data_IF_252672473848
#
_entry.id   IF_252672473848
#
_cell.length_a   1.000
_cell.length_b   1.000
_cell.length_c   1.000
_cell.angle_alpha   90.00
_cell.angle_beta   90.00
_cell.angle_gamma   90.00
#
_symmetry.space_group_name_H-M   'P 1'
#
loop_
_entity.id
_entity.type
_entity.pdbx_description
1 polymer ?
#
# COMPACT_ATOMS: atom_id res chain seq x y z
N UNK A 1 -6.69 4.73 -2.05
CA UNK A 1 -8.29 4.17 -1.76
C UNK A 1 -8.55 5.72 -1.34
N UNK A 2 -9.49 6.08 -1.99
CA UNK A 2 -10.06 7.12 -1.83
C UNK A 2 -11.46 7.02 -0.75
N UNK A 3 -11.93 7.74 0.50
CA UNK A 3 -13.10 7.44 0.91
C UNK A 3 -13.63 8.61 1.62
N UNK A 4 -14.62 8.92 1.54
CA UNK A 4 -15.81 9.81 1.66
C UNK A 4 -16.31 9.96 2.91
N UNK A 5 -16.34 10.71 4.05
CA UNK A 5 -17.14 10.63 4.95
C UNK A 5 -18.47 10.75 5.11
N UNK A 6 -19.30 10.80 5.94
CA UNK A 6 -20.68 11.38 5.75
C UNK A 6 -20.99 12.56 5.55
N UNK A 7 -20.03 13.25 5.78
CA UNK A 7 -19.95 14.95 5.52
C UNK A 7 -19.91 15.43 4.47
N UNK A 8 -18.99 13.96 3.32
CA UNK A 8 -18.48 14.41 1.92
C UNK A 8 -16.82 14.93 2.07
N UNK A 9 -16.73 14.75 2.97
CA UNK A 9 -15.33 15.15 2.84
C UNK A 9 -14.13 13.70 2.17
N UNK A 10 -13.15 13.98 1.48
CA UNK A 10 -12.25 13.18 0.84
C UNK A 10 -11.24 12.77 2.26
N UNK A 11 -10.93 11.48 2.13
CA UNK A 11 -9.83 11.07 2.59
C UNK A 11 -9.17 10.01 1.75
N UNK A 12 -7.90 10.07 1.24
CA UNK A 12 -7.21 9.14 0.23
C UNK A 12 -6.22 8.42 1.49
N UNK A 13 -6.45 7.05 1.40
CA UNK A 13 -5.31 6.52 2.32
C UNK A 13 -4.63 5.51 1.42
N UNK A 14 -3.53 5.10 1.04
CA UNK A 14 -2.52 5.04 0.02
C UNK A 14 -2.06 3.35 0.93
N UNK A 15 -1.79 2.33 0.13
CA UNK A 15 -1.50 1.01 0.54
C UNK A 15 -0.60 0.24 -0.39
N UNK A 16 0.45 -0.28 0.51
CA UNK A 16 1.18 -0.85 -0.43
C UNK A 16 1.37 -2.21 -0.08
N UNK A 17 1.99 -3.61 -0.55
CA UNK A 17 1.95 -4.95 -0.27
C UNK A 17 3.32 -5.22 0.92
N UNK A 18 3.95 -4.20 1.50
CA UNK A 18 4.98 -4.33 2.34
C UNK A 18 4.66 -3.53 3.80
N UNK A 19 4.95 -4.44 4.62
CA UNK A 19 4.73 -3.38 6.16
C UNK A 19 5.72 -2.37 6.23
N UNK A 20 7.15 -2.19 5.94
CA UNK A 20 7.48 -0.62 6.03
C UNK A 20 8.21 -0.54 4.31
N UNK A 21 8.80 0.31 4.31
CA UNK A 21 9.38 1.17 3.27
C UNK A 21 10.84 1.43 3.06
N UNK A 22 11.78 1.85 2.32
CA UNK A 22 12.61 2.53 2.76
C UNK A 22 12.86 3.73 1.98
N UNK A 23 12.01 4.47 1.63
CA UNK A 23 11.54 5.77 1.66
C UNK A 23 10.82 6.89 3.01
N UNK A 24 11.69 6.66 3.83
CA UNK A 24 11.50 6.99 5.16
C UNK A 24 12.11 8.20 5.33
N UNK A 25 13.15 9.09 4.62
CA UNK A 25 12.70 10.63 4.78
C UNK A 25 13.51 11.23 3.45
N UNK A 26 13.35 12.27 3.82
CA UNK A 26 13.47 13.39 2.34
C UNK A 26 14.76 13.04 1.82
N UNK A 27 15.94 12.32 1.97
CA UNK A 27 17.17 12.10 1.65
C UNK A 27 16.92 10.67 0.61
N UNK A 28 16.31 9.64 1.78
CA UNK A 28 15.94 7.98 0.36
C UNK A 28 14.79 8.56 -0.56
N UNK A 29 13.48 9.02 0.15
CA UNK A 29 12.70 9.72 -1.14
C UNK A 29 13.33 10.45 -2.56
N UNK A 30 13.49 11.59 -2.25
CA UNK A 30 14.39 12.44 -3.42
C UNK A 30 15.72 10.61 -4.10
N UNK A 31 16.33 10.29 -3.23
CA UNK A 31 17.98 9.81 -4.41
C UNK A 31 17.41 8.50 -4.53
N UNK A 32 16.43 7.82 -4.09
CA UNK A 32 15.67 6.29 -4.48
C UNK A 32 15.58 6.22 -5.57
N UNK A 33 14.43 6.89 -6.15
CA UNK A 33 13.78 6.90 -7.57
C UNK A 33 14.96 6.95 -8.49
N UNK A 34 15.67 8.20 -8.40
CA UNK A 34 17.12 8.92 -9.16
C UNK A 34 18.01 7.31 -9.50
N UNK A 35 18.31 6.35 -8.57
CA UNK A 35 19.20 5.73 -8.71
C UNK A 35 18.52 4.43 -9.22
N UNK A 36 17.16 4.32 -8.85
CA UNK A 36 16.54 3.13 -9.73
C UNK A 36 16.19 3.14 -10.90
N UNK A 37 16.59 3.97 -11.67
CA UNK A 37 16.17 4.38 -12.61
C UNK A 37 17.57 4.66 -13.35
N UNK A 38 19.34 4.62 -12.72
CA UNK A 38 20.46 4.49 -13.38
C UNK A 38 20.65 3.32 -13.50
N UNK A 39 21.68 3.09 -14.48
CA UNK A 39 22.88 2.03 -14.71
C UNK A 39 23.56 1.34 -13.90
N UNK A 40 23.31 1.71 -12.88
CA UNK A 40 24.49 1.62 -11.33
C UNK A 40 23.29 0.29 -10.35
N UNK A 41 22.17 0.75 -10.63
CA UNK A 41 21.13 -0.02 -9.96
C UNK A 41 21.04 1.03 -8.35
N UNK A 42 19.67 0.83 -7.73
CA UNK A 42 19.67 0.76 -6.49
C UNK A 42 20.31 0.47 -5.75
N UNK A 43 20.93 -1.43 -5.88
CA UNK A 43 21.25 -2.09 -4.84
C UNK A 43 22.57 -1.50 -4.18
N UNK A 44 23.38 -0.91 -4.42
CA UNK A 44 24.85 -0.30 -4.47
C UNK A 44 24.15 0.71 -3.58
N UNK A 45 23.64 1.68 -3.55
CA UNK A 45 23.38 2.68 -2.78
C UNK A 45 22.75 2.39 -1.34
N UNK A 46 21.76 1.22 -1.39
CA UNK A 46 20.89 0.98 -0.35
C UNK A 46 21.74 -0.19 0.32
N UNK A 47 23.05 -0.66 -0.03
CA UNK A 47 24.23 -1.55 0.51
C UNK A 47 24.88 -0.24 1.87
N UNK A 48 24.92 0.88 1.13
CA UNK A 48 25.56 1.84 2.01
C UNK A 48 25.20 2.64 3.30
N UNK A 49 23.82 2.93 2.54
CA UNK A 49 22.89 2.99 4.10
C UNK A 49 22.56 2.13 4.74
N UNK A 50 22.42 1.12 4.75
CA UNK A 50 21.76 -0.38 5.44
C UNK A 50 20.33 -0.48 5.63
N UNK A 51 20.10 -0.19 4.20
CA UNK A 51 18.88 -0.47 3.56
C UNK A 51 18.45 -1.43 2.79
N UNK A 52 19.60 -2.53 2.33
CA UNK A 52 19.33 -3.22 1.54
C UNK A 52 17.84 -4.45 2.22
N UNK A 53 17.74 -5.04 3.43
CA UNK A 53 17.05 -5.48 3.31
C UNK A 53 15.53 -5.08 3.18
N UNK A 54 15.39 -3.46 3.65
CA UNK A 54 14.17 -2.94 3.40
C UNK A 54 13.98 -3.07 1.95
N UNK A 55 14.91 -2.74 0.89
CA UNK A 55 14.25 -2.36 -0.39
C UNK A 55 14.44 -3.79 -0.85
N UNK A 56 14.96 -5.13 -0.47
CA UNK A 56 14.29 -6.41 -0.96
C UNK A 56 13.24 -7.12 0.09
N UNK A 57 12.60 -6.18 0.63
CA UNK A 57 11.63 -6.42 1.21
C UNK A 57 9.90 -7.05 0.62
N UNK A 58 9.85 -6.14 -0.52
CA UNK A 58 9.13 -6.38 -1.94
C UNK A 58 9.15 -7.30 -2.74
N UNK A 59 10.48 -8.25 -2.53
CA UNK A 59 10.78 -9.25 -3.57
C UNK A 59 10.25 -10.63 -3.04
N UNK A 60 10.36 -10.26 -1.60
CA UNK A 60 9.47 -11.27 -0.80
C UNK A 60 8.37 -11.32 -0.66
N UNK A 61 7.75 -10.63 -1.22
CA UNK A 61 6.46 -10.30 -1.71
C UNK A 61 6.08 -11.62 -2.71
N UNK A 62 5.00 -12.91 -1.97
CA UNK A 62 4.54 -14.00 -2.73
C UNK A 62 3.82 -12.79 -4.01
N UNK A 63 4.03 -13.79 -5.41
CA UNK A 63 3.94 -13.59 -6.78
C UNK A 63 1.89 -14.42 -6.71
N UNK A 64 0.69 -13.48 -5.76
CA UNK A 64 -0.33 -13.95 -5.58
C UNK A 64 -1.04 -12.97 -6.31
N UNK A 65 -2.31 -13.55 -6.51
CA UNK A 65 -3.39 -12.43 -7.21
C UNK A 65 -3.31 -11.11 -6.15
N UNK A 66 -3.38 -9.79 -7.09
CA UNK A 66 -2.79 -8.72 -6.31
C UNK A 66 -4.38 -8.32 -4.82
N UNK A 67 -5.34 -8.98 -5.33
CA UNK A 67 -6.38 -8.97 -4.34
C UNK A 67 -5.93 -10.22 -2.55
N UNK A 68 -4.67 -11.00 -3.00
CA UNK A 68 -4.93 -11.96 -1.92
C UNK A 68 -3.41 -11.22 -0.75
N UNK A 69 -2.71 -10.19 -1.46
CA UNK A 69 -1.88 -9.67 -0.91
C UNK A 69 -2.66 -8.81 0.31
N UNK A 70 -2.16 -8.64 1.34
CA UNK A 70 -2.46 -7.60 2.38
C UNK A 70 -2.00 -6.44 2.09
N UNK A 71 -2.38 -5.94 2.36
CA UNK A 71 -1.90 -3.95 2.10
C UNK A 71 -1.91 -3.47 3.28
N UNK A 72 -1.07 -2.46 3.38
CA UNK A 72 -0.56 -1.40 4.91
C UNK A 72 -0.20 -0.20 4.15
N UNK A 73 -0.75 0.85 4.96
CA UNK A 73 -0.21 1.97 4.82
C UNK A 73 1.26 2.27 4.85
N UNK A 74 1.61 1.84 5.71
CA UNK A 74 3.43 2.01 6.21
C UNK A 74 3.41 3.21 6.99
N UNK A 75 2.64 4.67 6.66
CA UNK A 75 2.62 5.68 7.48
C UNK A 75 1.31 5.37 8.48
N UNK A 76 1.85 6.50 9.84
CA UNK A 76 0.63 6.56 10.67
C UNK A 76 0.30 7.41 10.82
N UNK A 77 -0.78 7.73 10.93
CA UNK A 77 -2.19 8.58 10.97
C UNK A 77 -2.65 8.76 12.37
N UNK A 78 -2.43 10.50 12.63
CA UNK A 78 -3.36 10.67 13.79
C UNK A 78 -4.63 10.21 13.90
N UNK A 79 -5.14 9.86 14.90
CA UNK A 79 -6.98 9.77 15.48
C UNK A 79 -6.91 9.94 16.81
N UNK A 80 -7.28 11.64 16.76
CA UNK A 80 -7.52 12.36 18.07
C UNK A 80 -6.02 12.15 18.83
N UNK A 81 -6.45 11.47 20.10
CA UNK A 81 -5.16 10.84 20.83
C UNK A 81 -4.11 10.24 20.43
N UNK A 82 -4.77 9.28 19.78
CA UNK A 82 -4.19 7.71 19.00
C UNK A 82 -3.48 8.24 17.98
N UNK A 83 -2.20 7.55 17.78
CA UNK A 83 -1.60 7.14 16.46
C UNK A 83 -2.07 5.59 16.15
N UNK A 84 -2.50 5.06 14.61
CA UNK A 84 -2.60 4.65 13.68
C UNK A 84 -1.67 4.29 12.40
N UNK A 85 -1.83 2.55 12.42
CA UNK A 85 -1.55 2.32 10.80
C UNK A 85 -3.20 1.12 10.41
N UNK A 86 -3.33 1.73 9.21
CA UNK A 86 -4.33 1.02 8.44
C UNK A 86 -3.45 -0.13 7.57
N UNK A 87 -4.15 -1.23 7.75
CA UNK A 87 -4.55 -2.27 6.55
C UNK A 87 -5.77 -3.14 6.09
N UNK A 88 -5.66 -3.03 4.64
CA UNK A 88 -6.48 -4.27 4.21
C UNK A 88 -6.22 -5.84 3.89
N UNK A 89 -7.24 -6.46 4.61
CA UNK A 89 -6.37 -8.30 4.44
C UNK A 89 -7.79 -8.73 3.45
N UNK A 90 -7.73 -9.93 2.41
CA UNK A 90 -7.86 -10.42 1.98
C UNK A 90 -7.54 -12.27 2.02
N UNK A 91 -8.70 -12.82 2.24
CA UNK A 91 -7.90 -13.67 2.09
C UNK A 91 -8.52 -14.90 1.16
N UNK A 92 -7.70 -15.32 0.34
CA UNK A 92 -7.36 -16.66 -0.60
C UNK A 92 -6.23 -17.44 -1.16
N UNK A 93 -6.14 -18.30 -0.99
CA UNK A 93 -4.38 -18.62 -1.07
C UNK A 93 -4.53 -19.03 -2.68
N UNK A 94 -3.67 -18.49 -3.35
CA UNK A 94 -3.54 -18.54 -4.88
C UNK A 94 -2.11 -19.18 -4.92
N UNK A 95 -2.00 -20.11 -5.88
CA UNK A 95 -0.70 -21.47 -6.19
C UNK A 95 0.13 -20.19 -7.59
N UNK A 96 1.31 -19.65 -7.89
CA UNK A 96 1.85 -19.21 -8.60
C UNK A 96 1.88 -19.89 -9.91
N UNK A 97 1.81 -20.10 -10.89
CA UNK A 97 2.57 -20.74 -11.96
C UNK A 97 3.38 -19.44 -12.70
N UNK A 98 4.24 -20.14 -13.48
CA UNK A 98 4.56 -19.61 -14.70
C UNK A 98 3.93 -18.71 -15.49
N UNK A 99 3.62 -17.09 -15.37
CA UNK A 99 2.65 -16.65 -16.57
C UNK A 99 3.25 -15.68 -17.17
N UNK A 100 2.58 -14.89 -18.19
CA UNK A 100 2.83 -13.63 -18.86
C UNK A 100 3.05 -12.85 -17.99
N UNK A 101 3.83 -11.64 -18.51
CA UNK A 101 3.69 -10.34 -17.62
C UNK A 101 2.53 -9.82 -17.29
N UNK A 102 1.68 -9.80 -17.92
CA UNK A 102 0.38 -9.04 -17.93
C UNK A 102 -0.80 -9.77 -17.25
N UNK A 103 -0.50 -11.09 -16.51
CA UNK A 103 -0.77 -12.05 -15.57
C UNK A 103 -2.10 -11.46 -14.50
N UNK A 104 -1.23 -10.99 -13.77
CA UNK A 104 -2.08 -10.26 -12.37
C UNK A 104 -2.76 -9.52 -12.81
N UNK A 105 -2.71 -8.24 -13.73
CA UNK A 105 -3.15 -7.38 -14.56
C UNK A 105 -5.17 -7.83 -15.17
N UNK A 106 -5.00 -9.07 -15.90
CA UNK A 106 -5.85 -9.86 -16.38
C UNK A 106 -6.99 -10.94 -15.37
N UNK A 107 -6.04 -11.36 -14.53
CA UNK A 107 -6.85 -11.57 -13.45
C UNK A 107 -7.68 -11.01 -12.34
N UNK A 108 -6.99 -9.88 -12.26
CA UNK A 108 -7.60 -8.61 -11.44
C UNK A 108 -9.26 -8.41 -12.52
N UNK A 109 -8.93 -7.75 -13.46
CA UNK A 109 -10.12 -7.50 -14.45
C UNK A 109 -11.11 -8.53 -14.24
N UNK A 110 -10.59 -9.72 -14.92
CA UNK A 110 -11.15 -10.95 -14.32
C UNK A 110 -11.76 -11.42 -12.87
N UNK A 111 -11.37 -11.06 -11.85
CA UNK A 111 -11.99 -10.98 -10.55
C UNK A 111 -12.95 -9.78 -10.64
N UNK A 112 -12.87 -8.57 -10.82
CA UNK A 112 -13.47 -7.71 -10.35
C UNK A 112 -14.73 -7.69 -11.20
N UNK A 113 -14.82 -8.21 -12.82
CA UNK A 113 -15.74 -8.44 -13.86
C UNK A 113 -17.08 -9.62 -13.07
N UNK A 114 -16.63 -10.32 -12.19
CA UNK A 114 -17.56 -11.35 -12.28
C UNK A 114 -17.54 -11.59 -10.41
N UNK A 115 -17.06 -10.89 -9.47
CA UNK A 115 -16.88 -11.15 -8.07
C UNK A 115 -16.97 -9.69 -7.62
N UNK A 116 -17.14 -9.65 -6.46
CA UNK A 116 -17.02 -8.38 -5.55
C UNK A 116 -15.98 -8.77 -4.59
N UNK A 117 -14.85 -7.69 -4.14
CA UNK A 117 -13.83 -8.34 -3.55
C UNK A 117 -14.35 -7.26 -2.04
N UNK A 118 -14.11 -8.20 -0.92
CA UNK A 118 -14.83 -7.95 -0.06
C UNK A 118 -13.11 -8.08 1.02
N UNK A 119 -12.67 -6.60 1.56
CA UNK A 119 -11.44 -6.59 2.45
C UNK A 119 -12.37 -6.38 3.60
N UNK A 120 -11.28 -7.11 4.79
CA UNK A 120 -11.12 -6.72 6.18
C UNK A 120 -10.49 -5.61 6.40
N UNK A 121 -10.84 -4.16 6.87
CA UNK A 121 -10.68 -2.95 6.82
C UNK A 121 -9.42 -3.19 8.56
N UNK A 122 -8.53 -3.22 8.87
CA UNK A 122 -7.97 -3.20 10.02
C UNK A 122 -6.92 -2.09 10.71
N UNK A 123 -7.12 -1.84 12.07
CA UNK A 123 -6.40 -1.26 12.69
C UNK A 123 -5.36 -1.14 13.58
N UNK A 124 -4.23 -0.92 13.32
CA UNK A 124 -3.11 -1.04 14.38
C UNK A 124 -3.13 -0.07 15.15
N UNK A 125 -4.16 0.14 16.34
CA UNK A 125 -3.63 1.53 17.30
C UNK A 125 -2.41 1.38 18.35
N UNK A 126 -1.81 2.36 18.13
CA UNK A 126 -1.13 3.07 19.37
C UNK A 126 -1.36 3.84 20.54
N UNK A 127 -1.32 3.31 21.79
CA UNK A 127 -1.90 3.93 22.65
C UNK A 127 -1.26 4.38 23.29
N UNK A 128 0.40 4.53 23.39
CA UNK A 128 1.53 5.13 23.45
C UNK A 128 2.41 5.60 22.69
N UNK A 129 2.75 6.83 22.30
CA UNK A 129 3.25 7.32 21.17
C UNK A 129 4.98 6.95 21.38
N UNK A 130 5.45 6.78 22.40
CA UNK A 130 6.74 6.56 23.40
C UNK A 130 7.32 4.98 22.78
N UNK A 131 6.17 4.29 22.61
CA UNK A 131 6.51 2.34 22.36
C UNK A 131 7.02 2.31 21.37
N UNK A 132 6.95 2.98 19.95
CA UNK A 132 6.98 2.68 18.56
C UNK A 132 7.27 4.03 17.85
N UNK A 133 7.77 3.81 16.44
CA UNK A 133 8.23 5.20 15.86
C UNK A 133 7.23 5.23 15.04
N UNK A 134 6.62 6.33 15.17
CA UNK A 134 5.47 7.20 14.45
C UNK A 134 5.69 7.75 13.10
N UNK A 135 7.07 8.34 12.98
CA UNK A 135 7.34 9.45 11.65
C UNK A 135 8.64 8.46 10.89
N UNK A 136 8.89 6.93 11.04
CA UNK A 136 9.64 6.40 10.61
C UNK A 136 8.99 4.84 9.90
N UNK A 137 8.90 4.90 8.75
CA UNK A 137 8.36 3.99 8.10
C UNK A 137 8.82 2.83 7.81
N UNK A 138 10.02 2.92 8.04
CA UNK A 138 10.81 1.55 8.04
C UNK A 138 11.13 0.81 9.01
N UNK A 139 10.37 0.86 10.21
CA UNK A 139 10.14 -0.39 11.20
C UNK A 139 8.63 -0.77 11.25
N UNK A 140 8.28 -1.95 11.82
CA UNK A 140 7.47 -2.81 11.79
C UNK A 140 7.22 -2.21 13.38
N UNK A 141 5.58 -2.00 13.76
CA UNK A 141 5.53 -2.24 15.34
C UNK A 141 4.57 -3.68 15.36
N UNK A 142 5.26 -3.36 16.86
CA UNK A 142 5.38 -4.47 17.86
C UNK A 142 3.46 -5.57 17.39
N UNK A 143 3.40 -6.69 16.53
CA UNK A 143 2.05 -7.43 16.74
C UNK A 143 1.64 -7.97 17.28
N UNK A 144 2.49 -8.61 18.52
CA UNK A 144 2.21 -8.57 20.11
C UNK A 144 0.78 -7.62 20.88
N UNK A 145 2.19 -6.53 20.80
CA UNK A 145 1.84 -5.18 22.34
C UNK A 145 0.56 -4.40 21.36
N UNK A 146 0.77 -4.41 20.14
CA UNK A 146 -0.15 -3.23 19.46
C UNK A 146 -0.80 -4.66 18.35
N UNK A 147 -1.74 -5.64 18.03
CA UNK A 147 -2.21 -5.91 17.08
C UNK A 147 -2.75 -5.14 16.37
N UNK A 148 -3.56 -5.86 15.22
CA UNK A 148 -4.09 -5.31 13.72
C UNK A 148 -5.91 -5.60 14.04
N UNK A 149 -6.60 -4.98 14.40
CA UNK A 149 -8.06 -4.99 14.46
C UNK A 149 -9.08 -4.87 13.88
N UNK A 150 -9.59 -5.85 13.33
CA UNK A 150 -10.74 -5.66 12.12
C UNK A 150 -11.82 -4.56 12.80
N UNK A 151 -11.79 -3.73 11.92
CA UNK A 151 -12.99 -2.86 12.32
C UNK A 151 -13.75 -2.22 11.47
N UNK A 152 -13.95 -2.96 10.15
CA UNK A 152 -14.94 -2.70 9.49
C UNK A 152 -14.47 -3.87 7.87
N UNK A 153 -15.42 -3.52 7.04
CA UNK A 153 -15.37 -4.31 6.01
C UNK A 153 -15.60 -3.21 5.03
N UNK A 154 -14.59 -3.52 3.27
CA UNK A 154 -14.46 -2.80 2.39
C UNK A 154 -15.42 -3.75 1.55
N UNK A 155 -16.29 -3.18 0.72
CA UNK A 155 -16.85 -3.80 -0.12
C UNK A 155 -16.63 -3.11 -1.60
N UNK A 156 -15.37 -3.68 -2.55
CA UNK A 156 -15.69 -3.43 -3.91
C UNK A 156 -16.49 -4.36 -4.98
N UNK A 157 -17.51 -3.90 -5.34
CA UNK A 157 -18.51 -4.35 -6.00
C UNK A 157 -18.53 -4.56 -7.60
N UNK A 158 -18.89 -5.62 -8.04
CA UNK A 158 -18.75 -5.71 -9.63
C UNK A 158 -18.20 -4.86 -10.59
N UNK A 159 -17.11 -4.67 -11.15
CA UNK A 159 -17.06 -3.60 -12.00
C UNK A 159 -16.29 -4.08 -13.21
N UNK A 160 -16.67 -3.72 -14.50
CA UNK A 160 -15.43 -3.12 -15.78
C UNK A 160 -14.78 -2.48 -15.37
N UNK A 161 -13.14 -3.08 -15.31
CA UNK A 161 -11.85 -2.62 -14.63
C UNK A 161 -11.33 -2.40 -16.01
N UNK A 162 -10.84 -0.86 -16.28
CA UNK A 162 -9.82 -0.34 -17.25
C UNK A 162 -10.39 0.03 -18.62
N UNK A 163 -11.70 0.67 -18.04
CA UNK A 163 -12.22 1.52 -19.34
C UNK A 163 -11.78 2.19 -19.74
N UNK A 164 -11.67 2.82 -21.17
CA UNK A 164 -11.17 3.78 -21.50
C UNK A 164 -11.65 5.15 -20.51
N UNK A 165 -12.98 5.28 -20.23
CA UNK A 165 -13.74 6.28 -19.91
C UNK A 165 -13.01 6.79 -18.48
N UNK A 166 -12.65 5.53 -17.66
CA UNK A 166 -12.25 5.79 -16.48
C UNK A 166 -10.87 6.19 -15.98
N UNK A 167 -10.16 5.81 -17.02
CA UNK A 167 -8.67 6.11 -17.07
C UNK A 167 -8.73 7.99 -17.48
N UNK A 168 -9.48 8.08 -18.32
CA UNK A 168 -9.39 9.74 -18.25
C UNK A 168 -10.01 10.23 -17.24
N UNK A 169 -10.59 9.86 -16.53
CA UNK A 169 -11.46 10.65 -15.55
C UNK A 169 -9.90 10.92 -14.10
N UNK A 170 -9.24 9.41 -14.38
CA UNK A 170 -8.35 9.21 -12.83
C UNK A 170 -6.78 10.21 -13.14
N UNK A 171 -6.89 10.62 -14.63
CA UNK A 171 -5.64 11.10 -15.06
C UNK A 171 -5.97 12.84 -15.32
N UNK A 172 -7.05 13.06 -15.10
CA UNK A 172 -7.93 14.01 -14.97
C UNK A 172 -7.70 14.70 -13.51
N UNK A 173 -8.03 13.89 -12.02
CA UNK A 173 -7.68 13.99 -10.74
C UNK A 173 -6.13 14.12 -10.71
N UNK A 174 -5.05 13.37 -11.28
CA UNK A 174 -3.74 13.26 -11.13
C UNK A 174 -3.12 14.75 -11.46
N UNK A 175 -3.86 15.06 -12.83
CA UNK A 175 -2.87 16.27 -12.96
C UNK A 175 -3.16 17.35 -12.73
N UNK A 176 -5.17 17.72 -12.01
CA UNK A 176 -5.10 18.54 -10.91
C UNK A 176 -4.21 18.75 -10.09
N UNK A 177 -3.90 17.89 -9.22
CA UNK A 177 -3.21 17.28 -7.92
C UNK A 177 -1.84 18.03 -8.25
N UNK A 178 -0.89 17.84 -9.22
CA UNK A 178 0.11 17.61 -10.06
C UNK A 178 0.52 19.48 -10.31
N UNK A 179 -0.54 20.29 -10.60
CA UNK A 179 -0.90 21.58 -10.99
C UNK A 179 -1.19 22.65 -9.83
N UNK A 180 -1.75 21.55 -8.59
CA UNK A 180 -1.65 22.74 -7.30
C UNK A 180 -0.47 22.41 -5.92
N UNK A 181 0.48 21.57 -6.55
CA UNK A 181 2.16 22.03 -5.86
C UNK A 181 2.49 23.00 -6.17
#
# INVERSE_FOLDING_TARGET
MNVFNVRGEMYDIEFTSTLTIELVGVKTTREIPIFASSMVGISCFTSTWGLVDLQKARDEVRNTPLKSTRQYSQTADRYGNFVCKYSLLYEEVVKPNSHPDHILSDWLKEFHANREAEYLFQVQLLENIEDQPVAYAGKAWDEEKYPSQTVGKVVVPKQDSFIAARKAFSRTIADQILYMG
#
